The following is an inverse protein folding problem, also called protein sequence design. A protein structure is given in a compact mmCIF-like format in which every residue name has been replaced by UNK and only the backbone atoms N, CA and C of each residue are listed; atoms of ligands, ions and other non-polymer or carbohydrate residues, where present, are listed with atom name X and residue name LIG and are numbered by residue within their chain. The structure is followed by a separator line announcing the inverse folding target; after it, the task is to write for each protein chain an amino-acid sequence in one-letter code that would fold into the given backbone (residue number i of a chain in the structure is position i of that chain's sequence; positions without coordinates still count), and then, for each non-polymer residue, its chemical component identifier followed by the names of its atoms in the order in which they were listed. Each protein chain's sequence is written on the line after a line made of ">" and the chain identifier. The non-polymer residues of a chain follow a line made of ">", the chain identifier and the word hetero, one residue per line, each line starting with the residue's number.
data_IF_448347467329
#
_entry.id   IF_448347467329
#
_cell.length_a   1.000
_cell.length_b   1.000
_cell.length_c   1.000
_cell.angle_alpha   90.00
_cell.angle_beta   90.00
_cell.angle_gamma   90.00
#
_symmetry.space_group_name_H-M   'P 1'
#
loop_
_entity.id
_entity.type
_entity.pdbx_description
1 polymer ?
#
# COMPACT_ATOMS: atom_id res chain seq x y z
N UNK A 1 -4.86 4.09 16.48
CA UNK A 1 -3.43 3.60 15.36
C UNK A 1 -3.24 4.66 14.53
N UNK A 2 -1.90 4.79 14.64
CA UNK A 2 -1.84 5.95 13.60
C UNK A 2 -1.63 5.48 12.14
N UNK A 3 -2.72 5.42 11.66
CA UNK A 3 -2.88 5.70 9.77
C UNK A 3 -4.07 5.98 9.79
N UNK A 4 -3.70 7.01 8.92
CA UNK A 4 -5.58 7.71 7.91
C UNK A 4 -5.23 7.29 6.99
N UNK A 5 -6.60 6.79 6.07
CA UNK A 5 -7.01 6.94 4.69
C UNK A 5 -6.71 8.15 3.90
N UNK A 6 -6.05 7.81 3.14
CA UNK A 6 -5.44 8.80 1.63
C UNK A 6 -6.23 8.04 0.33
N UNK A 7 -6.77 7.04 0.36
CA UNK A 7 -6.99 6.55 -1.16
C UNK A 7 -8.37 7.21 -1.73
N UNK A 8 -8.81 8.17 -1.48
CA UNK A 8 -9.43 9.62 -2.20
C UNK A 8 -8.42 10.46 -2.80
N UNK A 9 -7.34 10.18 -2.84
CA UNK A 9 -6.29 10.95 -3.41
C UNK A 9 -5.33 12.51 -2.70
N UNK A 10 -6.07 12.49 -1.87
CA UNK A 10 -5.39 13.27 -0.63
C UNK A 10 -3.86 13.27 -0.81
N UNK A 11 -3.40 12.17 -0.95
CA UNK A 11 -1.98 12.02 -0.78
C UNK A 11 -1.22 11.66 -1.99
N UNK A 12 0.10 11.73 -2.59
CA UNK A 12 0.05 11.07 -3.90
C UNK A 12 1.72 11.51 -3.54
N UNK A 13 2.55 9.59 -3.45
CA UNK A 13 4.04 9.72 -3.84
C UNK A 13 4.18 9.36 -4.86
N UNK A 14 5.17 9.74 -6.15
CA UNK A 14 5.67 9.28 -7.45
C UNK A 14 4.30 9.55 -8.30
N UNK A 15 3.17 9.99 -7.78
CA UNK A 15 1.84 10.42 -8.77
C UNK A 15 1.34 8.63 -8.32
N UNK A 16 1.33 8.05 -7.47
CA UNK A 16 0.64 6.95 -6.77
C UNK A 16 0.05 7.85 -5.48
N UNK A 17 -1.40 6.85 -5.28
CA UNK A 17 -2.12 7.56 -4.07
C UNK A 17 -1.93 5.47 -3.11
N UNK A 18 -1.55 5.70 -2.27
CA UNK A 18 -1.85 4.98 -1.68
C UNK A 18 -3.06 4.70 -1.10
N UNK A 19 -3.36 3.98 0.04
CA UNK A 19 -4.85 3.74 0.46
C UNK A 19 -4.83 3.98 1.83
N UNK A 20 -3.79 4.45 2.63
CA UNK A 20 -3.60 4.39 3.96
C UNK A 20 -2.09 5.11 4.18
N UNK A 21 -1.54 6.21 4.79
CA UNK A 21 -0.12 6.35 5.42
C UNK A 21 -0.36 6.26 7.15
N UNK A 22 0.91 6.08 7.32
CA UNK A 22 1.10 6.71 8.87
C UNK A 22 1.43 7.99 8.97
N UNK A 23 0.55 8.43 9.86
CA UNK A 23 0.73 9.54 10.70
C UNK A 23 1.85 10.10 11.83
N UNK A 24 2.34 9.07 12.26
CA UNK A 24 3.62 9.53 13.20
C UNK A 24 4.71 9.86 13.31
N UNK A 25 5.00 10.84 11.48
CA UNK A 25 6.26 11.16 11.07
C UNK A 25 6.80 9.75 10.23
N UNK A 26 6.45 9.01 10.30
CA UNK A 26 7.21 7.46 9.54
C UNK A 26 6.77 7.59 8.20
N UNK A 27 7.09 7.33 7.24
CA UNK A 27 7.20 7.49 5.54
C UNK A 27 6.34 5.57 5.71
N UNK A 28 5.51 5.52 5.72
CA UNK A 28 4.65 3.90 5.79
C UNK A 28 3.38 4.14 5.08
N UNK A 29 3.38 3.30 3.78
CA UNK A 29 2.33 3.58 2.94
C UNK A 29 1.88 1.91 2.89
N UNK A 30 0.29 1.90 3.06
CA UNK A 30 -0.50 1.03 3.07
C UNK A 30 -1.43 0.80 1.50
N UNK A 31 -1.00 -0.19 0.75
CA UNK A 31 -2.04 -0.83 0.11
C UNK A 31 -2.84 -1.78 -0.06
N UNK A 32 -4.49 -1.83 -0.11
CA UNK A 32 -5.07 -2.65 0.45
C UNK A 32 -5.59 -3.00 -1.31
N UNK A 33 -5.40 -4.27 -2.31
CA UNK A 33 -5.56 -4.24 -2.73
C UNK A 33 -6.51 -5.59 -3.13
N UNK A 34 -7.43 -5.92 -4.41
CA UNK A 34 -7.73 -6.83 -4.83
C UNK A 34 -6.82 -7.81 -5.88
N UNK A 35 -6.37 -9.11 -4.96
CA UNK A 35 -5.43 -9.63 -6.41
C UNK A 35 -5.79 -10.30 -7.90
N UNK A 36 -6.87 -10.62 -8.10
CA UNK A 36 -7.09 -10.92 -9.40
C UNK A 36 -7.67 -9.92 -10.36
N UNK A 37 -7.73 -8.56 -9.67
CA UNK A 37 -7.46 -7.45 -10.76
C UNK A 37 -6.07 -6.96 -10.76
N UNK A 38 -5.09 -7.00 -9.69
CA UNK A 38 -3.93 -6.71 -10.21
C UNK A 38 -3.18 -7.67 -11.32
N UNK A 39 -3.76 -8.78 -11.26
CA UNK A 39 -3.59 -9.92 -12.11
C UNK A 39 -3.88 -9.29 -13.72
N UNK A 40 -5.34 -9.29 -14.05
CA UNK A 40 -5.00 -8.71 -14.65
C UNK A 40 -5.03 -7.44 -15.81
N UNK A 41 -4.71 -6.44 -15.01
CA UNK A 41 -4.04 -5.24 -15.74
C UNK A 41 -2.88 -5.26 -15.09
N UNK A 42 -2.25 -4.03 -15.63
CA UNK A 42 -0.76 -3.51 -15.31
C UNK A 42 0.58 -4.35 -15.71
N UNK A 43 0.55 -5.54 -16.79
CA UNK A 43 1.05 -6.57 -17.02
C UNK A 43 1.37 -7.39 -15.42
N UNK A 44 0.22 -7.87 -15.02
CA UNK A 44 0.17 -8.30 -13.71
C UNK A 44 0.26 -8.33 -12.47
N UNK A 45 0.18 -9.26 -11.57
CA UNK A 45 0.72 -8.91 -10.02
C UNK A 45 1.86 -8.74 -9.49
N UNK A 46 2.85 -9.07 -9.89
CA UNK A 46 3.94 -8.85 -9.58
C UNK A 46 4.57 -7.64 -10.10
N UNK A 47 4.58 -7.39 -11.48
CA UNK A 47 4.77 -5.70 -12.49
C UNK A 47 4.28 -4.69 -11.47
N UNK A 48 3.14 -5.05 -11.34
CA UNK A 48 2.27 -4.23 -10.21
C UNK A 48 3.07 -3.86 -8.88
N UNK A 49 3.04 -5.26 -8.16
CA UNK A 49 4.22 -4.92 -7.00
C UNK A 49 5.40 -4.14 -6.93
N UNK A 50 6.33 -4.70 -8.15
CA UNK A 50 7.41 -4.48 -8.56
C UNK A 50 7.19 -2.47 -8.79
N UNK A 51 6.63 -2.19 -9.15
CA UNK A 51 6.61 -0.82 -9.87
C UNK A 51 5.84 0.03 -8.58
N UNK A 52 5.43 -0.62 -7.63
CA UNK A 52 4.88 0.30 -6.91
C UNK A 52 5.72 0.26 -5.43
N UNK A 53 6.68 -0.70 -5.28
CA UNK A 53 7.75 -0.47 -4.52
C UNK A 53 9.06 0.03 -4.87
N UNK A 54 9.49 0.26 -6.28
CA UNK A 54 10.19 1.36 -6.68
C UNK A 54 9.76 2.26 -6.58
N UNK A 55 8.68 2.89 -6.57
CA UNK A 55 7.91 4.21 -6.55
C UNK A 55 8.38 4.27 -5.68
N UNK A 56 7.41 3.67 -4.68
CA UNK A 56 7.85 4.11 -2.88
C UNK A 56 9.10 4.51 -2.33
N UNK A 57 9.65 3.53 -2.43
CA UNK A 57 10.86 3.23 -2.39
C UNK A 57 11.95 4.66 -2.90
N UNK A 58 11.84 5.31 -4.12
CA UNK A 58 12.64 5.96 -4.71
C UNK A 58 12.17 6.89 -3.75
N UNK A 59 10.98 7.62 -3.03
CA UNK A 59 10.74 8.75 -2.28
C UNK A 59 11.29 8.58 -0.85
N UNK A 60 11.36 7.58 -0.60
CA UNK A 60 11.78 7.00 1.38
C UNK A 60 11.29 6.30 1.39
N UNK A 61 9.82 5.93 1.29
CA UNK A 61 8.93 5.60 1.48
C UNK A 61 8.74 3.56 1.54
N UNK A 62 8.36 3.13 3.02
CA UNK A 62 8.44 2.10 2.84
C UNK A 62 7.01 1.74 2.69
N UNK A 63 6.21 0.65 1.90
CA UNK A 63 5.03 0.34 1.55
C UNK A 63 4.70 -1.17 1.54
N UNK A 64 3.62 -1.45 2.57
CA UNK A 64 3.15 -2.69 2.35
C UNK A 64 1.81 -2.79 2.24
N UNK A 65 1.64 -4.07 1.68
CA UNK A 65 0.64 -4.38 1.06
C UNK A 65 -0.14 -5.44 1.55
N UNK A 66 -1.15 -5.71 1.37
CA UNK A 66 -2.31 -6.26 1.92
C UNK A 66 -3.44 -6.99 1.04
N UNK A 67 -3.56 -8.29 0.42
CA UNK A 67 -4.38 -8.85 -0.34
C UNK A 67 -6.03 -8.69 0.76
N UNK A 68 -6.95 -8.95 -0.42
CA UNK A 68 -8.34 -9.00 0.53
C UNK A 68 -8.91 -9.88 1.44
N UNK A 69 -7.72 -10.93 1.33
CA UNK A 69 -7.40 -12.08 2.04
C UNK A 69 -7.01 -11.65 3.68
N UNK A 70 -6.23 -11.15 3.75
CA UNK A 70 -5.29 -10.25 4.87
C UNK A 70 -5.83 -9.31 5.58
N UNK A 71 -7.11 -8.76 5.36
CA UNK A 71 -7.94 -7.44 5.90
C UNK A 71 -8.89 -8.08 7.28
N UNK A 72 -7.95 -8.75 7.95
CA UNK A 72 -7.92 -9.02 9.17
C UNK A 72 -7.69 -8.50 10.84
N UNK A 73 -7.93 -8.58 11.31
CA UNK A 73 -7.53 -7.82 13.04
C UNK A 73 -6.38 -8.30 13.09
N UNK A 74 -6.32 -10.09 13.51
CA UNK A 74 -4.81 -10.69 13.50
C UNK A 74 -3.95 -10.63 12.40
N UNK A 75 -4.12 -10.52 11.29
CA UNK A 75 -2.99 -10.35 10.21
C UNK A 75 -2.60 -8.78 9.98
N UNK A 76 -3.31 -7.87 10.61
CA UNK A 76 -3.01 -6.21 10.70
C UNK A 76 -2.04 -6.42 11.83
N UNK A 77 -2.76 -6.93 13.11
CA UNK A 77 -1.82 -6.33 14.23
C UNK A 77 -0.34 -7.07 14.06
N UNK A 78 -0.46 -8.22 13.48
CA UNK A 78 1.34 -9.00 13.51
C UNK A 78 1.84 -7.91 12.92
N UNK A 79 1.31 -7.53 11.66
CA UNK A 79 2.75 -6.93 10.16
C UNK A 79 2.39 -5.14 10.51
N UNK A 80 1.47 -4.52 11.34
CA UNK A 80 1.30 -3.32 11.78
C UNK A 80 1.46 -2.81 13.01
N UNK A 81 0.82 -3.45 14.18
CA UNK A 81 -0.04 -3.74 15.29
C UNK A 81 1.49 -3.74 16.01
#
# INVERSE_FOLDING_TARGET
>A
MPYKFVGNGEVLVGRKCPDFININGQKIAIEVFYRKHKEQFRGGFINWLEERYKIFHSYGWEIKFFDETQVNEKEILKRIG
#
